data_IF_748819961085
#
_entry.id   IF_748819961085
#
_cell.length_a   1.000
_cell.length_b   1.000
_cell.length_c   1.000
_cell.angle_alpha   90.00
_cell.angle_beta   90.00
_cell.angle_gamma   90.00
#
_symmetry.space_group_name_H-M   'P 1'
#
loop_
_entity.id
_entity.type
_entity.pdbx_description
1 polymer ?
#
# COMPACT_ATOMS: atom_id res chain seq x y z
N UNK A 1 -11.77 15.98 -14.72
CA UNK A 1 -11.02 14.81 -14.32
C UNK A 1 -11.34 13.33 -14.66
N UNK A 2 -10.73 12.40 -15.07
CA UNK A 2 -11.57 11.26 -15.74
C UNK A 2 -12.39 10.24 -14.89
N UNK A 3 -13.10 9.45 -15.15
CA UNK A 3 -13.93 8.67 -14.77
C UNK A 3 -13.52 7.68 -13.39
N UNK A 4 -12.20 7.37 -13.65
CA UNK A 4 -11.53 6.61 -13.05
C UNK A 4 -10.68 7.04 -11.98
N UNK A 5 -10.32 8.80 -11.94
CA UNK A 5 -9.91 9.49 -11.14
C UNK A 5 -11.06 9.82 -9.97
N UNK A 6 -12.62 10.38 -11.05
CA UNK A 6 -13.73 10.42 -9.86
C UNK A 6 -13.67 9.33 -8.40
N UNK A 7 -13.87 8.03 -9.15
CA UNK A 7 -14.10 6.91 -8.39
C UNK A 7 -12.57 6.54 -7.40
N UNK A 8 -11.34 6.84 -7.69
CA UNK A 8 -10.43 7.32 -6.88
C UNK A 8 -10.83 8.12 -5.74
N UNK A 9 -11.15 9.36 -6.43
CA UNK A 9 -11.26 11.01 -5.06
C UNK A 9 -12.92 10.12 -4.44
N UNK A 10 -14.51 9.44 -4.96
CA UNK A 10 -14.71 9.10 -4.42
C UNK A 10 -14.51 8.27 -2.87
N UNK A 11 -13.63 7.31 -3.20
CA UNK A 11 -13.35 6.25 -1.98
C UNK A 11 -12.47 7.07 -1.83
N UNK A 12 -11.17 7.83 -2.11
CA UNK A 12 -10.52 8.70 -1.00
C UNK A 12 -10.98 9.45 0.26
N UNK A 13 -12.05 10.21 -0.43
CA UNK A 13 -13.25 10.98 0.43
C UNK A 13 -13.73 9.95 1.55
N UNK A 14 -14.75 9.16 0.91
CA UNK A 14 -14.59 8.00 2.25
C UNK A 14 -14.45 7.30 3.29
N UNK A 15 -12.23 6.98 2.85
CA UNK A 15 -11.32 6.53 3.48
C UNK A 15 -10.89 7.80 4.38
N UNK A 16 -10.81 8.79 4.19
CA UNK A 16 -10.53 10.36 5.35
C UNK A 16 -11.41 10.03 6.01
N UNK A 17 -12.85 10.40 5.54
CA UNK A 17 -13.86 10.06 6.58
C UNK A 17 -13.95 9.14 7.44
N UNK A 18 -14.07 8.49 7.43
CA UNK A 18 -14.06 6.94 8.13
C UNK A 18 -12.75 7.38 9.51
N UNK A 19 -11.85 7.23 8.72
CA UNK A 19 -10.50 7.63 9.29
C UNK A 19 -10.61 9.13 10.77
N UNK A 20 -11.24 9.89 10.12
CA UNK A 20 -11.65 11.13 11.35
C UNK A 20 -12.46 10.57 12.04
N UNK A 21 -13.60 10.22 11.35
CA UNK A 21 -14.68 9.67 12.57
C UNK A 21 -14.11 8.62 13.82
N UNK A 22 -12.98 8.24 13.76
CA UNK A 22 -12.51 6.83 14.52
C UNK A 22 -10.92 7.71 14.90
N UNK A 23 -11.01 8.57 14.81
CA UNK A 23 -9.60 9.34 15.17
C UNK A 23 -8.70 8.26 15.05
N UNK A 24 -8.54 8.10 13.40
CA UNK A 24 -7.27 7.36 12.72
C UNK A 24 -6.55 8.37 12.24
N UNK A 25 -5.21 8.15 12.03
CA UNK A 25 -4.26 9.43 11.23
C UNK A 25 -3.76 8.26 9.93
N UNK A 26 -3.89 9.59 8.69
CA UNK A 26 -3.80 8.49 7.35
C UNK A 26 -3.49 10.50 6.59
N UNK A 27 -2.72 9.29 5.58
CA UNK A 27 -1.98 10.89 4.67
C UNK A 27 -2.00 10.13 3.18
N UNK A 28 -2.37 11.04 2.49
CA UNK A 28 -1.81 11.06 0.97
C UNK A 28 -0.25 10.83 1.00
N UNK A 29 0.51 9.62 0.06
CA UNK A 29 1.44 9.45 -0.13
C UNK A 29 1.73 9.85 -2.00
N UNK A 30 3.02 9.54 -1.81
CA UNK A 30 3.59 9.69 -3.36
C UNK A 30 2.77 10.09 -4.13
N UNK A 31 2.71 9.80 -5.50
CA UNK A 31 1.58 10.54 -6.41
C UNK A 31 0.64 11.26 -6.12
N UNK A 32 -0.40 10.86 -5.44
CA UNK A 32 -1.34 11.65 -4.34
C UNK A 32 -0.70 12.84 -3.15
N UNK A 33 0.28 12.81 -2.71
CA UNK A 33 1.26 13.87 -1.83
C UNK A 33 1.55 14.86 -2.90
N UNK A 34 2.34 14.60 -4.18
CA UNK A 34 2.74 14.90 -5.44
C UNK A 34 1.90 15.95 -5.47
N UNK A 35 0.60 15.25 -6.09
CA UNK A 35 -0.46 16.00 -7.05
C UNK A 35 -1.30 17.09 -6.59
N UNK A 36 -1.43 16.67 -5.17
CA UNK A 36 -1.64 17.82 -4.34
C UNK A 36 -1.15 19.42 -4.03
N UNK A 37 0.24 18.94 -4.18
CA UNK A 37 1.43 20.22 -4.09
C UNK A 37 1.29 20.78 -5.49
N UNK A 38 1.33 20.38 -6.46
CA UNK A 38 1.77 20.98 -8.23
C UNK A 38 0.44 20.84 -8.34
N UNK A 39 -0.86 20.35 -8.78
CA UNK A 39 -1.98 20.47 -9.33
C UNK A 39 -3.15 20.65 -8.70
N UNK A 40 -3.32 20.59 -7.15
CA UNK A 40 -4.06 21.11 -6.55
C UNK A 40 -4.91 19.38 -6.51
N UNK A 41 -4.49 18.65 -7.07
CA UNK A 41 -5.67 17.60 -7.54
C UNK A 41 -4.70 16.34 -8.00
N UNK A 42 -5.11 15.86 -8.73
CA UNK A 42 -4.41 14.41 -9.71
C UNK A 42 -3.01 14.85 -10.40
N UNK A 43 -2.07 14.16 -10.37
CA UNK A 43 -0.99 13.71 -11.37
C UNK A 43 -1.83 13.44 -12.97
N UNK A 44 -1.77 14.33 -14.01
CA UNK A 44 -2.53 14.05 -15.18
C UNK A 44 -2.38 12.68 -15.88
N UNK A 45 -1.40 12.15 -15.54
CA UNK A 45 -1.21 10.38 -15.90
C UNK A 45 -1.34 9.67 -14.90
N UNK A 46 -1.68 10.32 -13.28
CA UNK A 46 -1.92 9.28 -12.24
C UNK A 46 -3.32 9.03 -12.06
N UNK A 47 -3.31 7.47 -12.32
CA UNK A 47 -4.72 6.69 -11.60
C UNK A 47 -5.26 6.33 -10.34
N UNK A 48 -5.06 6.71 -9.60
CA UNK A 48 -5.10 5.88 -8.11
C UNK A 48 -4.35 7.24 -6.86
N UNK A 49 -4.72 6.88 -5.67
CA UNK A 49 -4.37 7.39 -3.95
C UNK A 49 -4.29 6.43 -3.67
N UNK A 50 -2.67 6.36 -2.90
CA UNK A 50 -2.39 5.77 -1.67
C UNK A 50 -2.13 6.57 -0.30
N UNK A 51 -2.52 5.36 0.63
CA UNK A 51 -2.36 6.56 1.84
C UNK A 51 -1.31 5.71 2.65
N UNK A 52 -0.52 6.75 3.35
CA UNK A 52 0.14 6.31 4.47
C UNK A 52 -0.36 6.40 5.78
N UNK A 53 -0.50 5.31 6.48
CA UNK A 53 -0.92 5.01 8.23
C UNK A 53 0.21 5.05 9.21
N UNK A 54 0.45 5.70 10.10
CA UNK A 54 1.32 5.13 11.45
C UNK A 54 0.80 3.39 11.42
N UNK A 55 1.40 2.58 11.94
CA UNK A 55 1.21 1.29 12.24
C UNK A 55 0.46 1.63 13.71
N UNK A 56 0.28 2.27 14.35
CA UNK A 56 -1.00 1.97 15.45
C UNK A 56 -2.43 2.13 14.70
N UNK A 57 -2.22 3.09 13.62
CA UNK A 57 -3.85 3.54 13.55
C UNK A 57 -4.21 2.50 12.38
N UNK A 58 -2.85 1.97 11.65
CA UNK A 58 -2.84 0.81 10.59
C UNK A 58 -3.72 -0.43 10.93
N UNK A 59 -3.54 -0.81 12.01
CA UNK A 59 -3.79 -1.75 12.77
C UNK A 59 -5.34 -1.62 13.27
N UNK A 60 -5.15 -0.28 13.86
CA UNK A 60 -6.99 -0.48 14.57
C UNK A 60 -7.91 -0.32 13.14
N UNK A 61 -7.32 0.29 11.74
CA UNK A 61 -8.08 0.79 10.86
C UNK A 61 -8.32 -1.10 10.48
N UNK A 62 -7.40 -2.30 10.31
CA UNK A 62 -7.91 -3.67 10.53
C UNK A 62 -8.87 -4.59 11.35
N UNK A 63 -9.02 -3.66 12.28
CA UNK A 63 -9.93 -4.45 12.97
C UNK A 63 -11.23 -3.26 13.54
N UNK A 64 -11.44 -2.26 13.17
CA UNK A 64 -13.13 -1.00 12.72
C UNK A 64 -13.28 -0.92 11.70
N UNK A 65 -12.56 -1.25 10.61
CA UNK A 65 -13.07 -1.36 8.90
C UNK A 65 -14.22 -2.80 9.10
N UNK A 66 -13.73 -3.71 9.37
CA UNK A 66 -15.20 -4.72 8.92
C UNK A 66 -16.30 -4.74 9.96
N UNK A 67 -16.21 -3.56 10.84
CA UNK A 67 -17.24 -3.92 12.07
C UNK A 67 -18.52 -2.71 11.68
N UNK A 68 -17.47 -1.47 11.03
CA UNK A 68 -18.28 0.13 11.13
C UNK A 68 -18.14 0.61 9.23
N UNK A 69 -17.33 0.26 8.77
CA UNK A 69 -17.25 0.80 7.05
C UNK A 69 -18.65 -0.17 6.42
N UNK A 70 -18.91 0.81 5.02
CA UNK A 70 -20.12 0.32 4.01
C UNK A 70 -19.27 -1.23 3.62
N UNK A 71 -20.21 -1.36 3.57
CA UNK A 71 -19.99 -2.99 2.56
C UNK A 71 -19.40 -3.17 1.24
N UNK A 72 -19.43 -2.09 0.87
CA UNK A 72 -19.67 -1.61 -0.74
C UNK A 72 -17.49 -1.52 -0.87
N UNK A 73 -17.22 -0.93 0.26
CA UNK A 73 -15.67 -0.67 0.20
C UNK A 73 -14.85 -2.28 1.16
N UNK A 74 -14.96 -3.41 0.26
CA UNK A 74 -14.72 -4.41 1.38
C UNK A 74 -12.66 -4.27 1.74
N UNK A 75 -12.05 -4.48 2.81
CA UNK A 75 -10.76 -4.00 2.93
C UNK A 75 -10.02 -5.89 2.99
N UNK A 76 -9.04 -5.99 2.14
CA UNK A 76 -8.71 -7.29 1.82
C UNK A 76 -6.79 -6.93 2.36
N UNK A 77 -6.49 -7.80 3.60
CA UNK A 77 -5.40 -7.94 4.18
C UNK A 77 -4.99 -9.18 4.06
N UNK A 78 -3.85 -9.86 3.77
CA UNK A 78 -3.96 -11.76 3.84
C UNK A 78 -3.52 -12.16 4.96
N UNK A 79 -4.30 -13.06 5.64
CA UNK A 79 -4.09 -13.82 6.40
C UNK A 79 -3.85 -15.18 5.95
N UNK A 80 -4.11 -15.82 7.44
CA UNK A 80 -3.95 -17.57 7.35
C UNK A 80 -4.77 -18.00 6.22
N UNK A 81 -5.59 -17.74 5.45
CA UNK A 81 -6.88 -18.60 4.60
C UNK A 81 -7.18 -17.91 3.91
N UNK A 82 -6.61 -16.33 3.27
CA UNK A 82 -6.77 -15.55 2.42
C UNK A 82 -5.34 -14.90 2.09
N UNK A 83 -5.64 -15.03 0.91
CA UNK A 83 -3.88 -14.47 0.34
C UNK A 83 -4.65 -13.69 -0.99
N UNK A 84 -4.22 -12.03 -1.12
CA UNK A 84 -4.33 -11.29 -2.11
C UNK A 84 -3.21 -11.00 -2.54
N UNK A 85 -1.67 -11.50 -2.14
CA UNK A 85 -0.90 -10.85 -2.76
C UNK A 85 -0.15 -9.80 -2.70
N UNK A 86 -1.02 -8.90 -1.55
CA UNK A 86 -0.58 -7.51 -1.27
C UNK A 86 0.62 -7.97 0.25
N UNK A 87 1.01 -6.59 0.72
CA UNK A 87 1.73 -7.02 1.74
C UNK A 87 1.13 -5.58 2.91
N UNK A 88 0.01 -4.80 2.04
CA UNK A 88 -0.51 -4.07 2.83
C UNK A 88 -1.45 -4.32 2.49
N UNK A 89 -2.65 -3.44 3.62
CA UNK A 89 -4.25 -3.20 3.17
C UNK A 89 -5.00 -2.35 2.06
N UNK A 90 -5.18 -3.47 1.23
CA UNK A 90 -6.49 -2.60 0.43
C UNK A 90 -7.93 -2.73 0.25
N UNK A 91 -8.40 -1.17 0.25
CA UNK A 91 -9.62 -1.14 0.33
C UNK A 91 -10.56 -1.05 -1.36
N UNK A 92 -11.60 -2.09 -1.35
CA UNK A 92 -11.52 -2.37 -2.72
C UNK A 92 -13.50 -2.23 -2.88
N UNK A 93 -13.84 -1.32 -3.97
CA UNK A 93 -15.09 -1.02 -4.19
C UNK A 93 -15.73 -2.30 -5.35
N UNK A 94 -16.65 -2.79 -4.78
CA UNK A 94 -17.18 -3.93 -4.77
C UNK A 94 -18.28 -3.68 -5.81
N UNK A 95 -18.60 -2.48 -6.30
CA UNK A 95 -19.12 -2.40 -7.50
C UNK A 95 -18.39 -2.01 -8.91
N UNK A 96 -17.23 -1.75 -8.55
CA UNK A 96 -16.12 -1.71 -9.92
C UNK A 96 -15.63 -2.76 -9.85
N UNK A 97 -14.77 -3.03 -11.26
CA UNK A 97 -13.69 -3.83 -11.41
C UNK A 97 -12.32 -3.36 -11.69
N UNK A 98 -11.37 -4.48 -11.24
CA UNK A 98 -10.15 -3.61 -11.89
C UNK A 98 -9.48 -4.99 -11.14
N UNK A 99 -9.18 -5.93 -12.10
CA UNK A 99 -8.79 -6.76 -12.49
C UNK A 99 -6.78 -7.11 -12.45
N UNK A 100 -5.61 -6.61 -11.61
CA UNK A 100 -4.55 -7.03 -12.04
C UNK A 100 -3.93 -8.24 -11.96
N UNK A 101 -2.94 -8.39 -13.01
CA UNK A 101 -2.62 -9.76 -13.63
C UNK A 101 -2.12 -10.29 -12.45
N UNK A 102 -1.52 -10.07 -11.46
CA UNK A 102 -0.80 -10.98 -10.53
C UNK A 102 -1.70 -11.12 -9.43
N UNK A 103 -2.96 -10.80 -9.69
CA UNK A 103 -4.62 -11.66 -9.04
C UNK A 103 -5.25 -12.60 -9.71
N UNK A 104 -5.28 -12.80 -11.03
CA UNK A 104 -6.47 -13.06 -11.78
C UNK A 104 -6.27 -14.45 -11.23
N UNK A 105 -5.89 -15.00 -10.59
CA UNK A 105 -6.23 -16.74 -10.23
C UNK A 105 -6.89 -16.63 -8.64
N UNK A 106 -6.86 -15.79 -8.30
CA UNK A 106 -7.09 -15.45 -6.87
C UNK A 106 -8.64 -15.05 -7.20
N UNK A 107 -9.63 -16.08 -5.59
CA UNK A 107 -11.03 -15.58 -5.86
C UNK A 107 -11.19 -14.50 -4.63
N UNK A 108 -10.95 -13.70 -5.03
CA UNK A 108 -10.54 -12.53 -4.28
C UNK A 108 -11.51 -10.99 -5.05
N UNK A 109 -12.10 -9.93 -4.17
CA UNK A 109 -12.41 -8.94 -4.26
C UNK A 109 -11.67 -8.22 -5.50
N UNK A 110 -12.19 -8.17 -6.87
CA UNK A 110 -11.21 -7.81 -7.73
C UNK A 110 -12.09 -5.91 -7.91
N UNK A 111 -12.25 -5.15 -7.25
CA UNK A 111 -12.73 -3.68 -7.60
C UNK A 111 -11.99 -3.35 -7.56
N UNK A 112 -12.16 -1.45 -8.13
CA UNK A 112 -11.08 -0.44 -7.84
C UNK A 112 -10.24 -0.57 -6.54
N UNK A 113 -8.65 -0.15 -6.18
CA UNK A 113 -8.23 -0.54 -5.19
C UNK A 113 -7.74 1.13 -4.60
N UNK A 114 -8.07 1.55 -3.15
CA UNK A 114 -6.98 1.95 -2.36
C UNK A 114 -6.12 1.07 -1.73
N UNK A 115 -4.91 1.65 -1.66
CA UNK A 115 -4.06 1.10 -1.05
C UNK A 115 -3.31 1.77 0.28
N UNK A 116 -3.38 1.19 1.65
CA UNK A 116 -3.06 1.72 2.92
C UNK A 116 -1.97 1.14 3.40
N UNK A 117 -0.79 1.84 3.24
CA UNK A 117 0.17 1.80 3.79
C UNK A 117 0.67 1.58 5.11
N UNK A 118 1.50 0.84 6.01
CA UNK A 118 1.94 1.01 6.98
C UNK A 118 3.15 1.91 7.27
N UNK A 119 3.54 2.66 7.97
CA UNK A 119 4.55 3.37 8.43
C UNK A 119 5.50 2.89 9.59
N UNK A 120 6.37 2.43 9.46
CA UNK A 120 7.08 1.67 10.90
C UNK A 120 7.98 2.47 11.21
N UNK A 121 8.58 2.42 12.29
CA UNK A 121 9.81 2.72 13.40
C UNK A 121 11.11 1.96 12.51
N UNK A 122 12.39 3.36 12.75
CA UNK A 122 13.14 2.93 11.87
C UNK A 122 14.21 2.94 13.33
N UNK A 123 14.79 1.57 13.51
CA UNK A 123 15.65 1.56 15.34
C UNK A 123 16.76 1.95 14.32
N UNK A 124 17.72 2.47 15.46
CA UNK A 124 18.82 3.42 15.03
C UNK A 124 19.87 2.37 15.16
N UNK A 125 19.82 1.48 15.95
CA UNK A 125 20.99 0.57 16.15
C UNK A 125 20.93 -0.45 14.48
N UNK A 126 21.75 -0.30 14.09
CA UNK A 126 22.29 -0.54 12.89
C UNK A 126 22.18 -2.70 12.68
N UNK A 127 22.73 -3.40 14.10
CA UNK A 127 21.73 -4.33 13.97
C UNK A 127 20.61 -5.10 14.00
N UNK A 128 19.81 -4.07 14.89
CA UNK A 128 18.16 -4.01 14.91
C UNK A 128 17.54 -3.85 13.62
N UNK A 129 18.56 -2.51 12.70
CA UNK A 129 17.80 -2.23 11.53
C UNK A 129 18.41 -3.33 10.51
N UNK A 130 19.52 -4.25 10.59
CA UNK A 130 19.67 -5.43 9.75
C UNK A 130 18.85 -6.23 9.89
N UNK A 131 18.20 -6.66 10.59
CA UNK A 131 16.98 -7.23 11.13
C UNK A 131 15.93 -7.08 10.79
N UNK A 132 15.74 -6.05 11.33
CA UNK A 132 14.18 -5.60 10.77
C UNK A 132 13.84 -5.57 8.91
N UNK A 133 15.48 -5.53 8.54
CA UNK A 133 15.45 -5.68 6.83
C UNK A 133 14.85 -7.12 6.73
N UNK A 134 15.78 -7.77 7.46
CA UNK A 134 15.69 -9.32 7.19
C UNK A 134 14.08 -9.82 7.17
N UNK A 135 13.76 -9.41 8.51
CA UNK A 135 12.10 -9.75 8.69
C UNK A 135 11.22 -9.26 7.84
N UNK A 136 11.59 -7.56 7.01
CA UNK A 136 10.74 -7.54 5.74
C UNK A 136 10.39 -8.06 4.53
N UNK A 137 11.67 -8.66 3.98
CA UNK A 137 11.99 -9.71 2.90
C UNK A 137 11.20 -11.01 3.01
N UNK A 138 11.60 -11.34 4.30
CA UNK A 138 10.66 -12.91 4.99
C UNK A 138 9.30 -12.14 4.61
N UNK A 139 8.97 -11.54 5.66
CA UNK A 139 7.50 -10.85 5.39
C UNK A 139 6.93 -10.95 3.50
N UNK A 140 7.69 -10.16 3.30
CA UNK A 140 7.65 -10.14 1.73
C UNK A 140 7.30 -11.78 0.71
N UNK A 141 8.12 -12.52 1.24
CA UNK A 141 8.35 -13.63 0.55
C UNK A 141 7.01 -13.97 0.62
N UNK A 142 6.79 -14.40 2.30
CA UNK A 142 6.19 -15.35 2.57
C UNK A 142 4.13 -15.30 2.49
N UNK A 143 4.03 -13.69 2.78
CA UNK A 143 2.72 -12.81 3.12
C UNK A 143 2.32 -12.62 1.41
N UNK A 144 2.91 -12.16 0.58
CA UNK A 144 2.81 -11.71 -1.09
C UNK A 144 2.93 -13.25 -1.73
N UNK A 145 3.80 -14.25 -1.56
CA UNK A 145 3.93 -15.70 -2.15
C UNK A 145 4.40 -15.88 -3.44
N UNK A 146 4.68 -14.18 -4.52
CA UNK A 146 5.11 -13.88 -5.60
C UNK A 146 6.46 -13.75 -5.51
N UNK A 147 7.12 -14.34 -7.02
CA UNK A 147 8.29 -14.68 -7.14
C UNK A 147 9.10 -13.44 -7.23
N UNK A 148 10.01 -12.63 -6.82
CA UNK A 148 10.76 -11.54 -7.77
C UNK A 148 11.24 -11.95 -8.86
N UNK A 149 10.27 -11.51 -10.30
CA UNK A 149 11.39 -11.13 -11.51
C UNK A 149 12.57 -10.59 -12.36
N UNK A 150 11.69 -9.13 -11.52
CA UNK A 150 12.88 -7.97 -11.69
C UNK A 150 14.38 -7.50 -11.04
N UNK A 151 14.53 -9.32 -10.42
CA UNK A 151 15.50 -8.63 -8.95
C UNK A 151 16.68 -9.33 -9.50
N UNK A 152 16.73 -10.57 -10.50
CA UNK A 152 17.92 -11.38 -11.16
C UNK A 152 17.65 -12.66 -10.64
N UNK A 153 18.30 -13.61 -11.63
CA UNK A 153 17.96 -14.88 -11.80
C UNK A 153 18.01 -15.76 -10.39
N UNK A 154 19.05 -15.24 -9.51
CA UNK A 154 19.25 -15.74 -8.16
C UNK A 154 18.52 -15.48 -7.09
N UNK A 155 17.77 -14.27 -7.44
CA UNK A 155 16.61 -14.00 -6.11
C UNK A 155 15.68 -14.62 -6.56
N UNK A 156 15.48 -14.99 -7.67
CA UNK A 156 14.22 -15.78 -8.74
C UNK A 156 13.96 -17.11 -7.88
N UNK A 157 15.29 -17.94 -8.13
CA UNK A 157 15.62 -19.50 -8.08
C UNK A 157 15.26 -19.55 -6.33
N UNK A 158 15.99 -18.42 -5.21
CA UNK A 158 16.14 -18.82 -4.38
C UNK A 158 15.08 -18.86 -3.69
N UNK A 159 14.10 -17.73 -4.03
CA UNK A 159 12.45 -17.18 -3.49
C UNK A 159 11.73 -18.25 -3.88
N UNK A 160 11.80 -19.14 -5.58
CA UNK A 160 10.98 -20.19 -5.87
C UNK A 160 11.62 -21.60 -4.81
N UNK A 161 12.95 -21.97 -4.18
CA UNK A 161 13.22 -22.73 -3.48
C UNK A 161 12.89 -23.12 -2.30
N UNK A 162 12.70 -21.98 -1.53
CA UNK A 162 12.22 -21.22 -0.31
C UNK A 162 10.61 -21.90 -0.16
N UNK A 163 9.47 -21.07 -0.91
CA UNK A 163 8.22 -21.37 -1.18
C UNK A 163 8.26 -22.89 -1.75
N UNK A 164 8.99 -23.75 -2.76
CA UNK A 164 8.74 -24.96 -2.88
C UNK A 164 8.78 -26.21 -2.15
N UNK A 165 10.08 -25.81 -0.68
CA UNK A 165 10.32 -26.43 -0.08
C UNK A 165 9.47 -26.19 1.64
N UNK A 166 8.60 -25.21 1.46
CA UNK A 166 7.71 -25.10 2.25
C UNK A 166 6.46 -25.35 2.01
N UNK A 167 5.66 -25.92 1.54
CA UNK A 167 4.30 -25.87 0.60
C UNK A 167 3.34 -25.76 1.73
N UNK A 168 3.52 -25.93 3.22
CA UNK A 168 2.59 -25.84 4.06
C UNK A 168 1.93 -24.72 4.53
N UNK A 169 0.23 -24.32 3.86
CA UNK A 169 0.00 -22.99 4.20
C UNK A 169 0.36 -22.69 5.46
N UNK A 170 -0.02 -22.81 6.83
CA UNK A 170 0.31 -22.93 7.75
C UNK A 170 1.33 -22.36 8.75
N UNK A 171 2.32 -23.14 7.68
CA UNK A 171 3.65 -23.08 8.20
C UNK A 171 4.15 -21.79 7.22
N UNK A 172 4.27 -21.48 6.38
CA UNK A 172 3.85 -19.79 5.46
C UNK A 172 3.61 -19.08 6.85
N UNK A 173 2.76 -19.29 7.15
CA UNK A 173 2.12 -17.81 7.87
C UNK A 173 2.60 -18.13 9.24
N UNK A 174 2.64 -18.74 10.06
CA UNK A 174 3.65 -19.04 11.35
C UNK A 174 5.04 -18.11 10.82
N UNK A 175 5.81 -18.31 9.33
CA UNK A 175 6.71 -17.59 8.86
C UNK A 175 6.71 -16.32 8.74
N UNK A 176 5.61 -15.72 8.14
CA UNK A 176 5.65 -14.85 8.01
C UNK A 176 5.12 -13.53 9.37
N UNK A 177 4.40 -14.10 10.13
CA UNK A 177 3.65 -14.02 11.51
C UNK A 177 4.77 -13.49 12.52
N UNK A 178 5.56 -14.32 12.73
CA UNK A 178 7.26 -13.95 13.57
C UNK A 178 7.95 -12.96 12.41
N UNK A 179 7.89 -12.71 11.33
CA UNK A 179 8.83 -11.66 10.42
C UNK A 179 7.98 -10.32 10.40
N UNK A 180 6.59 -10.24 10.55
CA UNK A 180 6.04 -9.46 10.62
C UNK A 180 6.06 -8.75 12.58
N UNK A 181 6.28 -9.59 13.46
CA UNK A 181 6.56 -9.17 14.57
C UNK A 181 7.71 -8.45 15.13
N UNK A 182 9.19 -9.55 14.31
CA UNK A 182 10.36 -8.92 14.42
C UNK A 182 9.95 -7.38 13.70
N UNK A 183 9.31 -7.09 12.63
CA UNK A 183 9.82 -5.83 11.57
C UNK A 183 8.89 -4.80 12.12
N UNK A 184 8.36 -5.14 13.01
CA UNK A 184 6.79 -4.12 13.66
C UNK A 184 7.20 -3.86 15.25
N UNK A 185 7.93 -4.65 15.59
CA UNK A 185 8.23 -4.28 17.22
C UNK A 185 8.63 -2.95 17.59
N UNK A 186 9.49 -2.40 16.66
CA UNK A 186 9.89 -1.18 17.33
C UNK A 186 9.24 -0.05 17.72
N UNK A 187 9.80 1.22 18.60
CA UNK A 187 9.47 2.08 19.39
C UNK A 187 9.82 3.70 18.79
N UNK A 188 9.05 4.50 18.89
CA UNK A 188 9.70 5.89 18.55
C UNK A 188 10.83 6.00 19.64
N UNK A 189 10.92 5.39 20.89
CA UNK A 189 12.08 5.78 21.82
C UNK A 189 13.79 5.29 21.13
N UNK A 190 13.05 3.69 20.53
CA UNK A 190 14.36 3.21 19.97
C UNK A 190 14.95 3.71 18.55
N UNK A 191 14.22 4.60 18.34
CA UNK A 191 14.42 4.80 16.36
C UNK A 191 15.08 6.15 16.48
N UNK A 192 15.31 6.32 15.02
CA UNK A 192 15.74 7.47 14.82
C UNK A 192 15.23 8.44 13.18
N UNK A 193 14.08 7.35 12.69
CA UNK A 193 13.62 7.58 11.86
C UNK A 193 11.99 6.88 11.80
N UNK A 194 11.37 7.12 10.51
CA UNK A 194 10.15 6.15 10.38
C UNK A 194 10.43 5.68 8.87
N UNK A 195 9.61 4.63 8.16
CA UNK A 195 9.94 4.03 7.26
C UNK A 195 8.71 3.31 6.58
N UNK A 196 8.92 3.03 5.18
CA UNK A 196 7.97 1.92 4.50
C UNK A 196 8.53 0.89 4.71
N UNK A 197 8.11 -0.47 5.37
CA UNK A 197 8.75 -1.88 5.10
C UNK A 197 8.13 -2.81 3.66
N UNK A 198 6.94 -2.11 2.95
CA UNK A 198 5.86 -2.84 2.34
C UNK A 198 6.32 -2.54 0.63
N UNK A 199 6.69 -1.38 0.45
CA UNK A 199 6.98 -0.71 -0.75
C UNK A 199 8.39 -1.16 -1.22
N UNK A 200 8.41 -2.30 -1.10
CA UNK A 200 10.18 -3.46 -1.76
C UNK A 200 11.28 -2.69 -0.72
N UNK A 201 12.55 -2.99 -1.45
CA UNK A 201 13.63 -3.07 -1.28
C UNK A 201 14.17 -1.64 -1.16
N UNK A 202 13.77 -0.75 -1.98
CA UNK A 202 14.70 0.71 -2.34
C UNK A 202 13.99 1.62 -1.52
N UNK A 203 12.59 1.59 -0.69
CA UNK A 203 11.92 2.52 -0.50
C UNK A 203 11.94 2.22 1.60
N UNK A 204 12.42 0.63 1.45
CA UNK A 204 12.50 0.62 2.85
C UNK A 204 14.29 0.75 3.13
N UNK A 205 14.64 1.29 2.22
CA UNK A 205 16.12 1.78 2.88
C UNK A 205 15.78 3.65 3.48
N UNK A 206 14.50 3.81 2.74
CA UNK A 206 14.57 5.03 3.00
C UNK A 206 14.02 5.17 4.26
N UNK A 207 14.87 6.48 5.14
CA UNK A 207 14.54 6.94 6.57
C UNK A 207 14.26 8.57 6.84
N UNK A 208 13.06 8.26 6.83
CA UNK A 208 12.17 10.11 6.98
C UNK A 208 12.58 10.14 8.40
N UNK A 209 12.28 11.58 8.77
CA UNK A 209 11.95 12.19 10.21
C UNK A 209 10.64 11.67 10.71
N UNK A 210 10.91 10.95 12.06
CA UNK A 210 9.69 11.01 12.70
C UNK A 210 8.93 11.93 12.75
N UNK A 211 9.08 13.43 13.15
CA UNK A 211 8.26 14.61 12.83
C UNK A 211 7.41 14.33 11.24
N UNK A 212 7.85 14.28 10.00
CA UNK A 212 7.13 14.78 9.12
C UNK A 212 5.82 13.72 9.23
N UNK A 213 5.64 12.45 10.44
CA UNK A 213 4.25 12.10 10.10
C UNK A 213 3.88 12.13 11.67
N UNK A 214 4.17 13.12 12.29
CA UNK A 214 2.86 13.32 13.64
C UNK A 214 2.11 14.40 13.58
N UNK A 215 1.86 14.53 12.49
CA UNK A 215 0.25 15.13 12.14
C UNK A 215 0.02 15.29 10.33
N UNK A 216 -0.73 15.84 10.20
CA UNK A 216 -1.77 15.94 9.18
C UNK A 216 -1.80 17.00 8.80
N UNK A 217 -1.13 18.21 7.46
CA UNK A 217 -1.80 18.98 6.95
C UNK A 217 -2.62 18.83 5.81
N UNK A 218 -4.14 19.35 5.88
CA UNK A 218 -5.62 19.78 4.75
C UNK A 218 -5.06 20.57 3.64
N UNK A 219 -4.70 19.86 2.71
CA UNK A 219 -4.46 20.39 1.46
C UNK A 219 -5.93 20.80 0.51
N UNK A 220 -6.03 21.41 -0.60
CA UNK A 220 -6.95 21.64 -1.32
C UNK A 220 -6.80 20.41 -2.60
N UNK A 221 -7.53 19.39 -2.72
CA UNK A 221 -7.13 18.45 -3.66
C UNK A 221 -8.90 17.68 -4.68
N UNK A 222 -8.70 18.27 -5.29
CA UNK A 222 -9.85 18.55 -6.59
C UNK A 222 -10.84 19.93 -5.87
N UNK A 223 -11.76 19.15 -6.06
CA UNK A 223 -13.16 19.96 -5.08
C UNK A 223 -13.06 19.87 -3.44
N UNK A 224 -12.15 19.00 -2.91
CA UNK A 224 -12.18 18.77 -1.47
C UNK A 224 -10.67 19.12 -0.78
N UNK A 225 -10.66 18.36 0.44
CA UNK A 225 -9.11 18.31 0.84
C UNK A 225 -8.73 17.28 1.58
N UNK A 226 -7.52 16.86 0.99
CA UNK A 226 -7.10 15.63 1.61
C UNK A 226 -5.71 15.56 2.16
N UNK A 227 -5.34 14.78 3.71
CA UNK A 227 -4.27 15.04 4.33
C UNK A 227 -3.03 14.50 3.84
N UNK A 228 -1.97 15.46 3.53
CA UNK A 228 -0.96 15.09 3.56
C UNK A 228 0.21 14.85 4.99
N UNK A 229 1.13 14.56 4.78
CA UNK A 229 1.88 14.29 5.98
C UNK A 229 2.47 15.73 6.60
N UNK A 230 2.66 16.44 7.75
CA UNK A 230 3.16 17.56 8.05
C UNK A 230 4.50 17.77 7.93
N UNK A 231 5.52 16.87 7.34
CA UNK A 231 6.95 16.90 6.89
C UNK A 231 6.62 16.41 6.03
N UNK A 232 5.90 16.77 4.86
CA UNK A 232 5.68 16.16 3.82
C UNK A 232 7.13 16.65 2.34
N UNK A 233 7.47 17.99 2.91
CA UNK A 233 8.82 17.94 2.12
C UNK A 233 9.86 17.34 2.45
N UNK A 234 10.00 16.79 3.77
CA UNK A 234 11.29 16.05 3.79
C UNK A 234 11.07 14.36 3.90
N UNK A 235 10.10 14.05 3.46
CA UNK A 235 9.31 12.81 3.10
C UNK A 235 9.53 12.91 1.61
N UNK A 236 9.06 13.71 0.68
CA UNK A 236 9.08 13.73 -0.57
C UNK A 236 10.81 13.95 -1.23
N UNK A 237 11.26 14.84 -0.63
CA UNK A 237 12.38 14.63 -0.95
C UNK A 237 13.60 13.59 -0.94
N UNK A 238 13.41 12.78 0.42
CA UNK A 238 14.01 11.60 0.30
C UNK A 238 13.49 10.78 -0.14
N UNK A 239 12.54 10.40 -0.54
CA UNK A 239 11.60 9.22 -1.42
C UNK A 239 12.06 9.82 -2.89
N UNK A 240 11.23 10.95 -3.62
CA UNK A 240 11.63 11.27 -5.18
C UNK A 240 12.86 12.23 -5.86
N UNK A 241 13.15 12.81 -4.44
CA UNK A 241 14.31 13.69 -5.12
C UNK A 241 13.31 14.96 -5.36
N UNK A 242 14.09 15.93 -6.26
CA UNK A 242 13.30 16.97 -7.19
C UNK A 242 11.75 16.65 -7.26
N UNK A 243 11.01 16.45 -6.32
CA UNK A 243 9.40 15.99 -6.65
C UNK A 243 8.49 17.04 -7.64
N UNK A 244 9.21 18.38 -7.30
CA UNK A 244 8.45 19.80 -8.18
C UNK A 244 8.25 20.07 -9.54
N UNK A 245 9.56 19.07 -9.84
CA UNK A 245 9.84 19.07 -11.56
C UNK A 245 8.89 17.66 -11.96
N UNK A 246 8.25 18.06 -12.78
CA UNK A 246 7.81 17.08 -13.94
C UNK A 246 8.84 15.89 -14.61
N UNK A 247 8.59 14.80 -14.25
CA UNK A 247 8.91 14.07 -15.44
C UNK A 247 9.05 14.36 -16.76
N UNK A 248 10.35 13.93 -18.00
CA UNK A 248 9.91 14.23 -18.99
C UNK A 248 8.75 13.31 -19.82
N UNK A 249 8.42 13.78 -20.46
CA UNK A 249 6.68 13.41 -21.18
C UNK A 249 6.99 11.82 -21.37
N UNK A 250 8.00 11.48 -21.91
CA UNK A 250 7.95 9.72 -22.23
C UNK A 250 7.99 9.04 -21.06
N UNK A 251 8.16 9.44 -19.49
CA UNK A 251 7.99 8.89 -18.56
C UNK A 251 6.69 9.19 -17.86
N UNK A 252 6.01 10.13 -17.97
CA UNK A 252 4.43 10.76 -17.64
C UNK A 252 3.56 9.51 -18.21
N UNK A 253 3.77 8.14 -17.68
CA UNK A 253 2.28 7.18 -17.98
C UNK A 253 2.27 6.78 -16.51
N UNK A 254 0.86 6.08 -16.72
CA UNK A 254 0.64 5.47 -15.89
C UNK A 254 1.21 4.29 -15.66
N UNK A 255 1.31 3.53 -14.35
CA UNK A 255 1.81 2.52 -13.75
C UNK A 255 1.59 1.44 -13.30
N UNK A 256 -0.22 1.39 -13.28
CA UNK A 256 -1.00 0.40 -12.90
C UNK A 256 -1.64 -0.20 -13.87
N UNK A 257 -0.53 -1.47 -14.27
CA UNK A 257 -1.44 -2.26 -15.32
C UNK A 257 -2.15 -3.17 -14.43
N UNK A 258 -3.72 -3.04 -15.63
CA UNK A 258 -4.99 -4.06 -14.94
C UNK A 258 -5.06 -4.89 -16.19
N UNK A 259 -5.78 -5.91 -16.34
CA UNK A 259 -6.44 -6.87 -17.87
C UNK A 259 -7.68 -6.35 -17.64
N UNK A 260 -8.37 -6.22 -16.74
CA UNK A 260 -9.51 -5.40 -16.96
C UNK A 260 -10.36 -4.41 -16.09
N UNK A 261 -10.76 -3.50 -16.49
CA UNK A 261 -11.05 -2.40 -15.82
C UNK A 261 -12.77 -1.90 -16.18
N UNK A 262 -13.75 -1.75 -15.49
CA UNK A 262 -14.78 -1.35 -15.77
C UNK A 262 -15.53 -0.90 -13.89
N UNK A 263 -15.76 0.78 -14.61
CA UNK A 263 -16.27 1.49 -13.49
C UNK A 263 -17.73 1.21 -13.13
N UNK A 264 -18.61 0.64 -14.33
CA UNK A 264 -19.92 0.46 -13.90
C UNK A 264 -20.42 -0.94 -13.14
N UNK A 265 -19.77 -1.74 -13.58
CA UNK A 265 -20.10 -3.06 -13.41
C UNK A 265 -19.12 -3.97 -11.95
N UNK A 266 -19.57 -5.00 -11.26
CA UNK A 266 -19.05 -5.47 -10.30
C UNK A 266 -18.05 -6.33 -10.90
N UNK A 267 -16.71 -6.52 -10.05
CA UNK A 267 -15.94 -7.46 -11.24
C UNK A 267 -16.88 -9.12 -10.84
N UNK A 268 -18.11 -9.27 -9.98
CA UNK A 268 -18.41 -10.60 -9.86
C UNK A 268 -19.32 -10.91 -11.06
N UNK A 269 -19.46 -10.14 -12.18
CA UNK A 269 -20.15 -10.08 -13.41
C UNK A 269 -18.74 -11.05 -14.14
N UNK A 270 -17.70 -10.51 -14.05
CA UNK A 270 -16.58 -11.32 -14.78
C UNK A 270 -15.70 -12.68 -13.84
N UNK A 271 -16.58 -13.27 -13.19
CA UNK A 271 -15.88 -14.56 -12.85
C UNK A 271 -15.77 -15.54 -13.26
N UNK A 272 -14.85 -16.66 -13.77
CA UNK A 272 -14.93 -17.21 -14.44
C UNK A 272 -14.57 -16.93 -16.24
N UNK A 273 -14.83 -15.83 -16.28
CA UNK A 273 -13.85 -15.15 -17.92
C UNK A 273 -12.82 -15.02 -17.52
N UNK A 274 -12.34 -13.68 -16.23
CA UNK A 274 -11.39 -12.76 -16.45
C UNK A 274 -10.75 -13.38 -15.19
N UNK A 275 -11.44 -14.24 -14.18
CA UNK A 275 -10.80 -14.57 -12.65
C UNK A 275 -11.41 -15.91 -12.16
N UNK A 276 -10.45 -15.98 -11.19
CA UNK A 276 -11.24 -17.38 -10.83
C UNK A 276 -11.64 -18.65 -11.26
N UNK A 277 -10.67 -18.79 -12.41
CA UNK A 277 -10.75 -20.35 -13.30
C UNK A 277 -9.83 -21.31 -12.29
#
# INVERSE_FOLDING_TARGET
>A
MEPLQEKCLEMAEYFVQFCKENDLLCYLCGGGAIGTLRHKGFIPWDDDLDFFMPRKDYEKLAQLWPQKADSRYQLSKSNENYIDRNLFITIRDTQTTCIKPYQQDLDIPHGLALDVLPLDYYPANELSRKKQVIAALVYSLFCAQTIPEKHGGIMKWGSQALLTLIPSKKLRYKIWKKAEAEMTKYTKEESDGITELCSGPYYMKKKYPISSFEDALWLPFEETKLPIPIGYDAYLKTAFGDYMTPPPVEKQVAHHDAVLVDLEKSYTHYKGEYYGR
#
